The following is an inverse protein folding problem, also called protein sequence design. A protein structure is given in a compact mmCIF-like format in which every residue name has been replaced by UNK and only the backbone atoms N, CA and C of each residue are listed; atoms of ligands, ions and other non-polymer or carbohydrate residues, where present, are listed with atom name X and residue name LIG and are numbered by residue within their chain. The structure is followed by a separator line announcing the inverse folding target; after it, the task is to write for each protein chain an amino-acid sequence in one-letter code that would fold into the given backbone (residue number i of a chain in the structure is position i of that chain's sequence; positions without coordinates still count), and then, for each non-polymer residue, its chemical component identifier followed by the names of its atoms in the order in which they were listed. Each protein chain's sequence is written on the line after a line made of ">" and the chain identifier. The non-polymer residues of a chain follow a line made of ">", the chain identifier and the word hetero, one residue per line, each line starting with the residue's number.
data_IF_024849702033
#
_entry.id   IF_024849702033
#
_cell.length_a   1.000
_cell.length_b   1.000
_cell.length_c   1.000
_cell.angle_alpha   90.00
_cell.angle_beta   90.00
_cell.angle_gamma   90.00
#
_symmetry.space_group_name_H-M   'P 1'
#
loop_
_entity.id
_entity.type
_entity.pdbx_description
1 polymer ?
#
# COMPACT_ATOMS: atom_id res chain seq x y z
N UNK A 1 3.67 -7.85 12.06
CA UNK A 1 2.70 -7.30 11.10
C UNK A 1 3.63 -7.68 10.18
N UNK A 2 3.13 -7.96 8.78
CA UNK A 2 3.88 -8.09 7.86
C UNK A 2 3.15 -7.51 6.31
N UNK A 3 3.85 -6.71 5.51
CA UNK A 3 3.09 -5.59 4.91
C UNK A 3 4.08 -5.88 3.74
N UNK A 4 2.90 -6.03 2.45
CA UNK A 4 3.73 -5.92 1.31
C UNK A 4 3.56 -4.25 0.71
N UNK A 5 4.97 -3.50 -0.02
CA UNK A 5 4.78 -1.97 -0.71
C UNK A 5 4.86 -2.65 -2.07
N UNK A 6 3.85 -2.05 -3.04
CA UNK A 6 4.00 -2.11 -4.26
C UNK A 6 4.14 -0.99 -4.75
N UNK A 7 5.16 -0.28 -5.70
CA UNK A 7 5.31 0.54 -6.73
C UNK A 7 4.77 -0.23 -8.52
N UNK A 8 3.69 0.24 -8.51
CA UNK A 8 3.20 0.22 -9.96
C UNK A 8 3.84 0.46 -10.98
N UNK A 9 4.13 0.02 -12.19
CA UNK A 9 4.49 -0.28 -13.09
C UNK A 9 4.67 -1.12 -14.38
N UNK A 10 4.15 -0.23 -15.20
CA UNK A 10 3.93 -1.58 -16.47
C UNK A 10 5.22 -2.20 -17.07
N UNK A 11 6.45 -2.00 -17.18
CA UNK A 11 7.52 -2.65 -17.31
C UNK A 11 7.67 -3.30 -16.34
N UNK A 12 7.97 -2.15 -14.93
CA UNK A 12 9.54 -2.74 -13.86
C UNK A 12 7.44 -2.56 -12.66
N UNK A 13 7.32 -3.40 -12.13
CA UNK A 13 6.33 -2.95 -11.02
C UNK A 13 7.47 -3.50 -9.51
N UNK A 14 7.69 -2.74 -8.87
CA UNK A 14 8.40 -3.01 -7.63
C UNK A 14 7.50 -3.63 -6.80
N UNK A 15 8.04 -4.42 -5.66
CA UNK A 15 7.41 -5.06 -4.11
C UNK A 15 8.72 -4.90 -3.06
N UNK A 16 8.21 -4.98 -2.05
CA UNK A 16 8.70 -5.24 -0.86
C UNK A 16 8.21 -5.44 0.36
N UNK A 17 8.73 -6.28 1.19
CA UNK A 17 7.99 -7.31 2.14
C UNK A 17 8.88 -6.53 3.32
N UNK A 18 8.07 -5.79 4.25
CA UNK A 18 8.67 -5.88 5.37
C UNK A 18 8.18 -6.66 6.82
N UNK A 19 8.43 -6.38 8.04
CA UNK A 19 7.82 -6.79 8.81
C UNK A 19 7.54 -5.57 9.93
N UNK A 20 6.59 -5.44 10.54
CA UNK A 20 6.45 -4.19 11.55
C UNK A 20 6.32 -4.37 12.93
N UNK A 21 6.48 -4.58 13.95
CA UNK A 21 6.86 -4.57 15.72
C UNK A 21 6.67 -3.52 16.43
N UNK A 22 5.41 -2.82 16.43
CA UNK A 22 5.31 -1.25 17.24
C UNK A 22 6.15 -0.32 16.02
N UNK A 23 7.64 0.10 16.82
CA UNK A 23 7.92 1.53 16.36
C UNK A 23 9.37 0.53 15.49
N UNK A 24 9.35 -1.11 15.66
CA UNK A 24 10.44 -1.15 14.72
C UNK A 24 10.27 -2.00 13.27
N UNK A 25 10.91 -1.99 12.44
CA UNK A 25 10.79 -2.35 11.10
C UNK A 25 11.92 -3.64 10.80
N UNK A 26 11.90 -4.49 10.18
CA UNK A 26 12.45 -5.41 9.45
C UNK A 26 12.38 -5.74 7.79
N UNK A 27 13.58 -5.48 7.68
CA UNK A 27 13.35 -6.23 5.89
C UNK A 27 13.05 -8.06 6.06
N UNK A 28 12.38 -7.77 4.87
CA UNK A 28 12.13 -9.54 4.71
C UNK A 28 12.64 -9.64 3.52
N UNK A 29 12.05 -8.94 2.24
CA UNK A 29 12.26 -9.61 0.97
C UNK A 29 11.76 -8.41 0.42
N UNK A 30 12.43 -8.10 -1.27
CA UNK A 30 12.03 -7.23 -1.97
C UNK A 30 12.33 -7.94 -3.62
N UNK A 31 11.56 -7.21 -4.52
CA UNK A 31 12.08 -7.65 -5.79
C UNK A 31 10.99 -6.54 -7.25
N UNK A 32 11.20 -6.96 -8.38
CA UNK A 32 10.50 -6.45 -9.43
C UNK A 32 10.26 -7.55 -10.11
N UNK A 33 8.69 -7.51 -10.38
CA UNK A 33 8.21 -8.16 -11.82
C UNK A 33 8.25 -7.05 -13.03
N UNK A 34 8.58 -8.07 -13.85
CA UNK A 34 9.45 -7.46 -15.31
C UNK A 34 8.55 -7.89 -16.11
N UNK A 35 7.68 -7.51 -17.20
CA UNK A 35 6.71 -7.54 -17.87
C UNK A 35 7.81 -7.39 -19.45
N UNK A 36 7.43 -8.09 -20.31
CA UNK A 36 8.24 -8.40 -21.72
C UNK A 36 7.27 -7.35 -22.53
N UNK A 37 8.56 -6.04 -23.28
CA UNK A 37 7.46 -5.18 -23.84
C UNK A 37 6.99 -5.39 -25.21
N UNK A 38 7.74 -6.63 -25.83
CA UNK A 38 6.78 -7.18 -26.61
C UNK A 38 5.45 -8.04 -26.85
N UNK A 39 5.18 -8.02 -25.54
CA UNK A 39 3.59 -8.43 -24.96
C UNK A 39 2.75 -7.61 -25.53
N UNK A 40 1.89 -7.50 -25.56
CA UNK A 40 0.44 -6.74 -25.65
C UNK A 40 -0.17 -6.42 -24.43
N UNK A 41 -0.75 -5.16 -24.42
CA UNK A 41 -0.93 -4.25 -23.12
C UNK A 41 -1.78 -6.00 -22.17
N UNK A 42 -2.76 -6.80 -22.61
CA UNK A 42 -3.39 -7.29 -21.72
C UNK A 42 -2.52 -8.44 -21.08
N UNK A 43 -1.71 -8.76 -21.58
CA UNK A 43 -0.83 -9.65 -21.48
C UNK A 43 0.34 -9.48 -20.36
N UNK A 44 0.62 -8.36 -20.43
CA UNK A 44 1.44 -7.59 -19.80
C UNK A 44 0.71 -7.16 -18.38
N UNK A 45 -0.33 -7.07 -18.48
CA UNK A 45 -1.08 -6.83 -16.90
C UNK A 45 -1.06 -8.38 -16.40
N UNK A 46 -1.64 -9.09 -17.21
CA UNK A 46 -1.87 -10.54 -16.28
C UNK A 46 -0.18 -11.12 -15.87
N UNK A 47 0.98 -10.86 -16.38
CA UNK A 47 1.97 -10.98 -15.72
C UNK A 47 2.17 -10.09 -14.96
N UNK A 48 1.74 -8.92 -14.69
CA UNK A 48 2.09 -8.27 -13.44
C UNK A 48 0.80 -8.66 -12.30
N UNK A 49 -0.09 -9.12 -12.94
CA UNK A 49 -0.95 -10.13 -12.03
C UNK A 49 -0.64 -11.64 -11.16
N UNK A 50 0.07 -11.77 -12.09
CA UNK A 50 0.40 -13.25 -11.35
C UNK A 50 2.09 -12.98 -10.51
N UNK A 51 2.72 -12.42 -10.84
CA UNK A 51 3.64 -12.06 -10.40
C UNK A 51 3.49 -11.38 -9.02
N UNK A 52 2.88 -10.33 -9.15
CA UNK A 52 2.00 -9.87 -7.55
C UNK A 52 1.11 -11.14 -7.09
N UNK A 53 0.26 -12.43 -7.26
CA UNK A 53 0.07 -13.25 -6.52
C UNK A 53 1.08 -14.19 -6.24
N UNK A 54 2.30 -14.28 -6.90
CA UNK A 54 3.68 -15.04 -6.48
C UNK A 54 3.85 -14.64 -5.14
N UNK A 55 3.93 -13.36 -4.86
CA UNK A 55 4.56 -12.78 -3.93
C UNK A 55 3.87 -13.18 -3.06
N UNK A 56 2.14 -12.74 -2.77
CA UNK A 56 0.98 -12.38 -2.17
C UNK A 56 1.34 -14.48 -0.92
N UNK A 57 1.58 -15.23 -2.31
CA UNK A 57 1.23 -16.50 -1.98
C UNK A 57 3.01 -17.28 -1.23
N UNK A 58 3.66 -16.42 -1.69
CA UNK A 58 5.30 -16.95 -1.18
C UNK A 58 5.23 -16.11 0.34
N UNK A 59 4.98 -14.69 0.68
CA UNK A 59 5.28 -14.05 1.82
C UNK A 59 3.95 -13.94 2.78
N UNK A 60 2.51 -14.22 2.09
CA UNK A 60 1.41 -14.27 3.22
C UNK A 60 1.05 -12.92 3.97
N UNK A 61 1.31 -11.73 3.69
CA UNK A 61 1.47 -10.38 3.97
C UNK A 61 0.27 -10.15 4.61
N UNK A 62 0.06 -9.21 5.89
CA UNK A 62 -1.30 -9.33 6.57
C UNK A 62 -2.63 -7.70 6.28
N UNK A 63 -1.15 -7.28 5.01
CA UNK A 63 -1.73 -5.85 5.16
C UNK A 63 -0.90 -5.21 3.16
N UNK A 64 -1.49 -4.89 2.38
CA UNK A 64 -0.61 -3.89 0.90
C UNK A 64 -0.99 -2.54 1.04
N UNK A 65 0.02 -1.91 0.13
CA UNK A 65 0.39 -0.60 0.51
C UNK A 65 0.93 -0.31 -0.94
N UNK A 66 -0.07 0.46 -2.25
CA UNK A 66 0.26 1.07 -3.48
C UNK A 66 0.53 2.48 -3.59
N UNK A 67 1.67 3.01 -4.19
CA UNK A 67 1.56 4.26 -4.52
C UNK A 67 0.09 4.71 -5.62
N UNK A 68 -0.10 5.72 -5.00
CA UNK A 68 -1.05 6.91 -6.25
C UNK A 68 -0.41 7.40 -7.07
N UNK A 69 -0.42 6.85 -8.47
CA UNK A 69 -0.23 7.11 -9.43
C UNK A 69 -0.21 8.74 -10.23
N UNK A 70 0.45 9.56 -10.12
CA UNK A 70 -0.22 10.99 -10.80
C UNK A 70 0.22 11.21 -12.02
N UNK A 71 -1.12 12.46 -12.61
CA UNK A 71 -0.89 12.46 -14.02
C UNK A 71 0.22 12.42 -15.03
N UNK A 72 1.05 11.96 -15.69
CA UNK A 72 2.05 12.37 -16.29
C UNK A 72 1.90 13.09 -17.58
N UNK A 73 2.92 13.74 -18.19
CA UNK A 73 2.53 14.95 -19.18
C UNK A 73 1.68 14.01 -20.74
N UNK A 74 2.29 13.20 -20.63
CA UNK A 74 1.45 12.18 -21.40
C UNK A 74 0.34 11.17 -21.29
N UNK A 75 -0.83 11.83 -22.06
CA UNK A 75 -2.13 11.06 -21.38
C UNK A 75 -1.56 9.53 -21.52
N UNK A 76 -1.74 8.94 -22.79
CA UNK A 76 -1.60 7.77 -23.07
C UNK A 76 -0.74 6.77 -22.45
N UNK A 77 0.51 7.19 -21.91
CA UNK A 77 1.44 6.66 -20.76
C UNK A 77 0.85 6.57 -19.64
N UNK A 78 -0.12 7.59 -19.14
CA UNK A 78 -1.01 8.00 -17.97
C UNK A 78 -1.70 6.80 -17.85
N UNK A 79 -2.69 6.55 -18.72
CA UNK A 79 -3.76 5.53 -18.79
C UNK A 79 -2.71 4.42 -18.61
N UNK A 80 -2.33 3.75 -19.26
CA UNK A 80 -1.17 2.45 -18.84
C UNK A 80 -1.15 2.16 -17.80
N UNK A 81 0.03 3.33 -17.15
CA UNK A 81 0.04 3.16 -15.85
C UNK A 81 -1.18 3.31 -14.77
N UNK A 82 -2.25 3.76 -14.71
CA UNK A 82 -3.13 3.34 -13.80
C UNK A 82 -4.17 2.02 -14.31
N UNK A 83 -3.54 1.50 -15.80
CA UNK A 83 -4.40 0.31 -15.65
C UNK A 83 -3.61 -0.69 -15.11
N UNK A 84 -1.94 -0.85 -15.18
CA UNK A 84 -0.76 -1.26 -14.11
C UNK A 84 -1.28 -1.46 -12.86
N UNK A 85 -1.42 -0.29 -11.98
CA UNK A 85 -2.10 0.17 -10.57
C UNK A 85 -3.27 -0.49 -10.78
N UNK A 86 -4.45 -0.59 -11.24
CA UNK A 86 -5.63 -1.16 -10.84
C UNK A 86 -5.04 -2.26 -10.68
N UNK A 87 -4.47 -3.13 -11.91
CA UNK A 87 -3.67 -4.66 -11.11
C UNK A 87 -3.28 -4.69 -9.44
N UNK A 88 -2.18 -3.21 -9.71
CA UNK A 88 -1.65 -4.07 -8.28
C UNK A 88 -2.59 -3.27 -7.20
N UNK A 89 -3.67 -2.86 -7.23
CA UNK A 89 -4.64 -2.82 -5.86
C UNK A 89 -5.98 -4.28 -5.94
N UNK A 90 -6.27 -4.73 -6.96
CA UNK A 90 -7.07 -5.82 -6.86
C UNK A 90 -6.39 -6.84 -6.92
N UNK A 91 -5.16 -7.10 -6.90
CA UNK A 91 -4.66 -8.63 -6.99
C UNK A 91 -4.51 -8.85 -5.34
N UNK A 92 -4.03 -8.14 -4.27
CA UNK A 92 -4.56 -8.39 -2.93
C UNK A 92 -5.68 -8.20 -2.72
N UNK A 93 -6.68 -7.14 -3.04
CA UNK A 93 -7.84 -7.29 -2.94
C UNK A 93 -8.39 -8.42 -2.72
N UNK A 94 -8.30 -9.14 -4.06
CA UNK A 94 -8.79 -10.26 -4.43
C UNK A 94 -9.38 -11.44 -3.78
N UNK A 95 -7.62 -11.56 -2.45
CA UNK A 95 -7.83 -12.26 -1.23
C UNK A 95 -8.29 -12.01 -0.02
N UNK A 96 -8.64 -10.60 -0.02
CA UNK A 96 -9.17 -10.21 0.86
C UNK A 96 -8.39 -9.07 1.79
N UNK A 97 -6.76 -8.98 1.48
CA UNK A 97 -6.21 -8.34 2.48
C UNK A 97 -6.11 -6.53 2.21
N UNK A 98 -6.44 -5.41 3.48
CA UNK A 98 -6.64 -4.49 3.42
C UNK A 98 -5.66 -3.99 2.52
N UNK A 99 -5.70 -3.22 1.56
CA UNK A 99 -4.95 -2.15 0.81
C UNK A 99 -5.05 -0.25 1.07
N UNK A 100 -3.95 -0.07 1.40
CA UNK A 100 -3.89 1.40 2.11
C UNK A 100 -3.08 1.84 0.54
N UNK A 101 -3.21 3.08 0.26
CA UNK A 101 -2.82 4.16 -1.04
C UNK A 101 -2.14 5.65 -0.36
N UNK A 102 -1.31 5.56 -1.23
CA UNK A 102 -0.14 6.97 -0.90
C UNK A 102 0.24 7.54 -1.68
N UNK A 103 -0.19 9.11 -1.80
CA UNK A 103 0.84 9.81 -2.54
C UNK A 103 2.28 9.47 -2.67
N UNK A 104 3.13 9.89 -3.26
CA UNK A 104 4.51 10.25 -3.44
C UNK A 104 4.88 11.08 -2.43
N UNK A 105 4.35 12.32 -2.60
CA UNK A 105 4.70 12.94 -1.40
C UNK A 105 4.48 12.36 0.11
N UNK A 106 2.75 11.77 0.45
CA UNK A 106 3.28 11.53 1.74
C UNK A 106 4.00 10.14 2.37
N UNK A 107 4.62 9.64 1.01
CA UNK A 107 5.57 8.43 1.12
C UNK A 107 6.70 9.29 1.71
N UNK A 108 7.38 10.06 0.55
CA UNK A 108 8.51 10.91 0.85
C UNK A 108 8.68 11.76 2.25
N UNK A 109 7.59 12.18 3.05
CA UNK A 109 7.16 13.03 4.03
C UNK A 109 7.42 11.79 5.45
N UNK A 110 6.85 10.67 5.42
CA UNK A 110 6.39 9.94 6.26
C UNK A 110 8.04 9.01 6.59
N UNK A 111 8.76 9.01 5.47
CA UNK A 111 10.21 8.29 5.31
C UNK A 111 11.63 8.98 5.81
N UNK A 112 11.04 10.15 4.86
CA UNK A 112 12.74 11.34 5.48
C UNK A 112 12.29 12.60 6.19
N UNK A 113 10.30 12.73 6.52
CA UNK A 113 10.03 14.15 7.19
C UNK A 113 9.72 15.37 6.15
N UNK A 114 10.09 15.10 5.00
CA UNK A 114 9.38 16.37 4.30
C UNK A 114 9.25 15.55 3.26
N UNK A 115 8.21 16.22 2.38
CA UNK A 115 7.60 15.49 0.86
C UNK A 115 8.11 15.97 0.42
N UNK A 116 8.86 17.06 0.28
CA UNK A 116 10.37 17.07 -1.03
C UNK A 116 11.26 16.79 -0.86
N UNK A 117 11.79 15.90 -0.42
CA UNK A 117 12.45 14.71 -0.28
C UNK A 117 13.04 14.53 -1.61
N UNK A 118 14.24 13.98 -2.20
CA UNK A 118 14.88 13.61 -3.43
C UNK A 118 14.70 11.71 -3.14
N UNK A 119 14.90 11.53 -4.49
CA UNK A 119 14.91 9.70 -4.54
C UNK A 119 16.34 9.75 -3.49
N UNK A 120 17.28 10.23 -4.06
CA UNK A 120 18.39 9.90 -3.06
C UNK A 120 18.48 9.61 -1.65
N UNK A 121 17.22 10.49 -0.90
CA UNK A 121 17.61 10.72 0.08
C UNK A 121 15.98 9.66 0.44
N UNK A 122 15.45 9.39 -0.06
CA UNK A 122 14.71 7.98 0.02
C UNK A 122 15.22 7.27 0.47
N UNK A 123 16.02 6.50 -0.60
CA UNK A 123 16.50 5.73 -0.58
C UNK A 123 17.72 5.28 0.51
N UNK A 124 18.38 6.26 1.14
CA UNK A 124 19.34 6.08 2.02
C UNK A 124 18.72 6.01 3.38
N UNK A 125 17.23 6.83 3.36
CA UNK A 125 16.40 6.74 4.76
C UNK A 125 16.02 5.36 4.80
N UNK A 126 15.39 4.38 3.63
CA UNK A 126 14.73 3.10 3.04
C UNK A 126 15.99 2.51 4.02
N UNK A 127 17.41 2.37 3.59
CA UNK A 127 18.30 1.65 4.43
C UNK A 127 18.95 1.57 5.73
N UNK A 128 18.34 2.95 6.27
CA UNK A 128 18.51 3.72 7.37
C UNK A 128 17.26 2.34 8.56
N UNK A 129 15.87 2.75 8.01
CA UNK A 129 15.01 2.55 8.78
C UNK A 129 15.25 1.06 8.16
N UNK A 130 15.62 -0.04 7.50
CA UNK A 130 15.43 -1.45 7.14
C UNK A 130 17.40 -2.20 7.22
N UNK A 131 18.12 -1.83 8.27
CA UNK A 131 19.07 -2.56 8.80
C UNK A 131 19.20 -3.76 7.62
N UNK A 132 20.49 -3.76 6.86
CA UNK A 132 20.65 -4.85 6.00
C UNK A 132 20.05 -5.25 5.11
N UNK A 133 19.06 -4.28 4.38
CA UNK A 133 18.07 -4.22 3.38
C UNK A 133 19.09 -4.17 2.06
N UNK A 134 19.01 -5.20 1.09
CA UNK A 134 19.87 -4.90 -0.43
C UNK A 134 18.56 -4.77 -1.26
N UNK A 135 18.42 -3.54 -1.50
CA UNK A 135 17.35 -3.52 -2.41
C UNK A 135 18.00 -4.05 -3.45
N UNK A 136 17.08 -4.33 -4.74
CA UNK A 136 17.65 -5.25 -6.03
C UNK A 136 17.78 -4.12 -7.28
N UNK A 137 16.59 -2.79 -6.73
CA UNK A 137 16.68 -1.84 -7.52
C UNK A 137 16.14 -0.42 -7.19
N UNK A 138 16.17 0.21 -7.67
CA UNK A 138 15.27 1.32 -7.47
C UNK A 138 13.89 1.15 -7.36
N UNK A 139 13.26 0.24 -8.08
CA UNK A 139 11.91 0.04 -7.92
C UNK A 139 11.29 -0.72 -6.87
N UNK A 140 12.26 -1.56 -6.66
CA UNK A 140 12.38 -2.43 -5.22
C UNK A 140 12.41 -1.58 -3.77
N UNK A 141 13.05 -0.40 -3.70
CA UNK A 141 13.52 0.79 -2.98
C UNK A 141 12.37 1.03 -2.94
N UNK A 142 11.98 1.85 -4.08
CA UNK A 142 10.55 2.62 -3.97
C UNK A 142 9.14 2.05 -3.29
N UNK A 143 9.31 0.68 -3.54
CA UNK A 143 8.42 -0.28 -2.91
C UNK A 143 8.72 -0.50 -1.65
N UNK A 144 9.94 -0.75 -0.80
CA UNK A 144 9.87 -0.62 0.68
C UNK A 144 9.80 0.87 1.35
N UNK A 145 9.66 1.88 0.55
CA UNK A 145 9.27 3.15 0.98
C UNK A 145 7.84 3.60 0.77
N UNK A 146 6.74 2.54 0.24
CA UNK A 146 5.67 2.34 0.52
C UNK A 146 4.96 1.60 1.71
N UNK A 147 5.99 1.03 1.69
CA UNK A 147 5.56 0.01 3.00
C UNK A 147 6.08 0.14 4.01
N UNK A 148 7.01 0.87 4.69
CA UNK A 148 7.13 2.00 5.69
C UNK A 148 6.18 2.89 6.03
N UNK A 149 5.56 3.84 4.83
CA UNK A 149 4.85 4.97 4.99
C UNK A 149 3.25 4.25 5.38
N UNK A 150 3.22 2.61 5.09
CA UNK A 150 1.97 2.24 5.14
C UNK A 150 2.09 1.56 7.00
N UNK A 151 3.41 1.05 7.13
CA UNK A 151 3.34 0.85 8.86
C UNK A 151 3.52 2.13 9.42
N UNK A 152 4.01 3.50 9.37
CA UNK A 152 3.84 4.60 9.88
C UNK A 152 2.48 4.98 9.75
N UNK A 153 1.82 5.49 9.08
CA UNK A 153 0.38 5.46 8.99
C UNK A 153 -0.53 4.76 9.70
N UNK A 154 -0.70 3.22 9.73
CA UNK A 154 -1.52 2.64 10.35
C UNK A 154 -1.03 2.30 11.47
N UNK A 155 0.36 2.80 12.57
CA UNK A 155 0.44 2.56 13.80
C UNK A 155 -0.22 3.58 14.10
N UNK A 156 -0.08 5.03 13.79
CA UNK A 156 -0.32 6.08 14.24
C UNK A 156 -2.15 6.19 14.08
N UNK A 157 -2.51 5.47 12.93
CA UNK A 157 -4.03 5.50 12.92
C UNK A 157 -4.56 3.86 14.47
N UNK A 158 -3.88 3.28 14.04
CA UNK A 158 -4.07 2.21 15.92
C UNK A 158 -4.10 2.81 16.50
N UNK A 159 -2.90 3.69 17.25
CA UNK A 159 -2.68 4.40 18.58
C UNK A 159 -3.65 5.36 18.39
N UNK A 160 -4.05 6.26 17.88
CA UNK A 160 -5.56 7.34 17.99
C UNK A 160 -6.06 6.40 18.53
N UNK A 161 -6.81 5.36 17.89
CA UNK A 161 -8.00 4.57 18.16
C UNK A 161 -7.77 3.62 19.24
N UNK A 162 -6.41 3.53 20.01
CA UNK A 162 -6.57 2.49 21.01
C UNK A 162 -6.35 3.13 22.16
N UNK A 163 -6.31 4.84 22.43
CA UNK A 163 -5.74 5.09 23.23
C UNK A 163 -5.69 7.02 23.36
N UNK A 164 -6.84 7.36 22.46
CA UNK A 164 -7.48 8.62 22.99
C UNK A 164 -9.01 8.63 22.65
N UNK A 165 -9.97 9.73 23.35
CA UNK A 165 -11.32 9.33 22.90
C UNK A 165 -11.07 10.06 21.86
N UNK A 166 -11.57 9.38 20.54
CA UNK A 166 -11.87 9.67 19.52
C UNK A 166 -12.65 11.35 19.12
N UNK A 167 -11.88 12.58 18.96
CA UNK A 167 -12.18 13.88 19.33
C UNK A 167 -13.11 13.89 18.02
N UNK A 168 -13.59 13.18 17.11
CA UNK A 168 -14.60 13.47 16.26
C UNK A 168 -15.96 13.18 17.11
N UNK A 169 -16.05 11.54 17.81
CA UNK A 169 -17.59 11.20 18.83
C UNK A 169 -17.34 11.92 19.60
N UNK A 170 -16.02 12.57 20.64
CA UNK A 170 -15.74 13.51 21.31
C UNK A 170 -16.92 14.87 21.20
N UNK A 171 -16.50 15.73 20.08
CA UNK A 171 -17.13 16.95 19.54
C UNK A 171 -18.29 16.50 19.21
N UNK A 172 -19.21 15.83 18.92
CA UNK A 172 -20.07 15.24 17.98
C UNK A 172 -21.07 14.95 19.34
N UNK A 173 -20.99 14.10 20.36
CA UNK A 173 -21.12 14.20 22.11
C UNK A 173 -21.27 15.14 22.55
N UNK A 174 -20.07 16.09 22.56
CA UNK A 174 -20.78 17.84 22.95
C UNK A 174 -21.57 18.75 22.18
N UNK A 175 -21.65 18.01 20.76
CA UNK A 175 -23.05 18.81 20.12
C UNK A 175 -23.95 18.29 19.85
N UNK A 176 -24.17 17.08 20.81
CA UNK A 176 -25.52 16.71 20.23
C UNK A 176 -25.64 16.05 19.32
N UNK A 177 -25.23 15.46 18.64
CA UNK A 177 -25.50 15.18 17.20
C UNK A 177 -24.81 13.45 17.36
N UNK A 178 -25.69 12.74 16.44
CA UNK A 178 -25.22 11.17 16.18
C UNK A 178 -24.45 11.18 15.69
N UNK A 179 -23.16 10.26 15.64
CA UNK A 179 -22.00 9.32 14.79
C UNK A 179 -22.23 8.92 13.63
N UNK A 180 -22.60 9.48 12.27
CA UNK A 180 -23.00 8.96 10.91
C UNK A 180 -22.19 7.79 10.63
N UNK A 181 -20.58 7.83 10.75
CA UNK A 181 -19.52 7.15 11.16
C UNK A 181 -20.12 5.14 12.16
N UNK A 182 -21.35 5.25 12.57
CA UNK A 182 -21.48 4.18 13.72
C UNK A 182 -22.61 3.60 13.26
N UNK A 183 -24.07 4.54 12.50
CA UNK A 183 -24.85 3.77 11.89
C UNK A 183 -24.64 2.21 11.01
N UNK A 184 -23.97 2.13 10.53
CA UNK A 184 -23.78 0.74 9.57
C UNK A 184 -23.82 -0.15 9.95
N UNK A 185 -23.69 -0.63 11.29
CA UNK A 185 -23.42 -2.19 11.55
C UNK A 185 -24.65 -2.65 12.12
N UNK A 186 -25.77 -2.54 11.92
CA UNK A 186 -27.18 -3.19 12.48
C UNK A 186 -27.70 -4.01 11.06
N UNK A 187 -27.68 -3.68 9.79
CA UNK A 187 -28.18 -4.16 8.31
C UNK A 187 -27.69 -5.38 8.25
N UNK A 188 -26.58 -5.92 8.58
CA UNK A 188 -26.25 -7.31 7.85
C UNK A 188 -27.02 -8.28 8.74
N UNK A 189 -27.43 -8.75 9.28
CA UNK A 189 -28.01 -9.80 9.61
C UNK A 189 -29.64 -10.50 9.68
N UNK A 190 -29.34 -9.80 8.36
CA UNK A 190 -31.56 -10.48 7.74
C UNK A 190 -31.09 -10.71 6.17
N UNK A 191 -30.46 -10.98 5.63
CA UNK A 191 -30.13 -11.72 4.39
C UNK A 191 -29.80 -13.01 4.64
N UNK A 192 -29.27 -13.66 5.31
CA UNK A 192 -28.84 -14.90 5.39
C UNK A 192 -30.44 -16.29 5.76
N UNK A 193 -31.15 -15.80 4.98
CA UNK A 193 -32.62 -17.08 4.83
C UNK A 193 -33.37 -16.67 3.73
N UNK A 194 -33.31 -18.08 2.90
CA UNK A 194 -34.02 -17.99 1.49
C UNK A 194 -33.34 -18.29 0.41
N UNK A 195 -32.55 -19.07 -0.42
CA UNK A 195 -32.83 -19.94 -0.78
C UNK A 195 -32.40 -20.78 -0.88
N UNK A 196 -33.18 -22.03 -1.20
CA UNK A 196 -33.04 -23.79 -1.71
C UNK A 196 -33.53 -23.52 -3.15
#
# INVERSE_FOLDING_TARGET
>A
MRIIGIDPGLRFTGWGIIESEGNRLHHVANGVIKTLSTNELPRRLVEIHDGIQAVLSDYQPDEAAVEITLANKNPSSTLKLGMARGIALITPALIGLPVGEYLPMIVKKSVVGTGHATKEQVLMMVERLLPGCKATSTDASDALAIAICHAHNVTTGRKWAAGVEDPIAAALKKAGVEDPRVASKKTSKARGKKFR
#
